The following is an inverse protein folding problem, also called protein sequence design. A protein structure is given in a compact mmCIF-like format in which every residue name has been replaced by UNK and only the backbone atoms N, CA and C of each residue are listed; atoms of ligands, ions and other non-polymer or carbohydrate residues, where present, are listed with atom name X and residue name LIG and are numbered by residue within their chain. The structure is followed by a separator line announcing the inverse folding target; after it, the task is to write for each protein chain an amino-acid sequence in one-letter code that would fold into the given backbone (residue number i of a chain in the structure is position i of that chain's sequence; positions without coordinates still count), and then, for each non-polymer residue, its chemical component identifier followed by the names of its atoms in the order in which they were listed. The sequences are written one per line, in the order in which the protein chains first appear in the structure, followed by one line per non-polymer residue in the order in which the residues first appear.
data_IF_482308034762
#
_entry.id   IF_482308034762
#
_cell.length_a   1.000
_cell.length_b   1.000
_cell.length_c   1.000
_cell.angle_alpha   90.00
_cell.angle_beta   90.00
_cell.angle_gamma   90.00
#
_symmetry.space_group_name_H-M   'P 1'
#
loop_
_entity.id
_entity.type
_entity.pdbx_description
1 polymer ?
#
# COMPACT_ATOMS: atom_id res chain seq x y z
N UNK A 1 8.24 -1.03 -35.04
CA UNK A 1 8.90 -1.36 -33.40
C UNK A 1 7.65 -0.42 -32.63
N UNK A 2 6.99 0.25 -33.06
CA UNK A 2 5.85 1.28 -32.15
C UNK A 2 4.79 0.08 -32.35
N UNK A 3 4.31 -0.48 -32.73
CA UNK A 3 2.90 -0.71 -32.43
C UNK A 3 2.56 -2.22 -31.78
N UNK A 4 3.73 -3.23 -31.96
CA UNK A 4 3.70 -3.95 -30.81
C UNK A 4 3.70 -4.13 -29.14
N UNK A 5 4.01 -2.97 -28.96
CA UNK A 5 4.36 -2.99 -27.56
C UNK A 5 3.16 -2.13 -27.13
N UNK A 6 1.97 -1.32 -27.58
CA UNK A 6 0.75 -1.23 -27.24
C UNK A 6 -0.69 -2.00 -27.50
N UNK A 7 0.04 -3.23 -28.03
CA UNK A 7 -0.71 -4.56 -27.79
C UNK A 7 -0.64 -5.09 -26.52
N UNK A 8 0.51 -5.10 -25.75
CA UNK A 8 0.76 -5.67 -24.51
C UNK A 8 0.35 -4.50 -23.49
N UNK A 9 0.10 -3.27 -23.51
CA UNK A 9 -0.60 -2.51 -22.66
C UNK A 9 -1.85 -2.40 -21.98
N UNK A 10 -2.07 -3.13 -21.04
CA UNK A 10 -3.29 -3.30 -20.65
C UNK A 10 -4.34 -2.28 -20.88
N UNK A 11 -5.34 -2.35 -20.78
CA UNK A 11 -6.99 -1.51 -21.24
C UNK A 11 -6.93 -0.47 -20.04
N UNK A 12 -7.25 0.76 -20.36
CA UNK A 12 -7.40 1.88 -19.01
C UNK A 12 -8.48 1.12 -17.72
N UNK A 13 -9.67 0.46 -18.43
CA UNK A 13 -10.60 -0.09 -17.64
C UNK A 13 -9.33 -0.81 -16.17
N UNK A 14 -8.38 -1.22 -16.85
CA UNK A 14 -7.84 -2.82 -16.15
C UNK A 14 -6.81 -2.01 -15.17
N UNK A 15 -6.68 -0.67 -15.25
CA UNK A 15 -5.74 0.10 -14.94
C UNK A 15 -6.21 0.39 -13.49
N UNK A 16 -5.54 0.47 -12.01
CA UNK A 16 -6.03 1.14 -10.78
C UNK A 16 -6.35 2.29 -10.62
N UNK A 17 -7.31 2.68 -9.88
CA UNK A 17 -8.34 3.88 -9.92
C UNK A 17 -7.51 4.59 -8.40
N UNK A 18 -7.21 5.52 -8.35
CA UNK A 18 -7.29 6.66 -7.12
C UNK A 18 -7.99 7.53 -6.96
N UNK A 19 -8.29 7.68 -5.69
CA UNK A 19 -9.96 8.39 -5.15
C UNK A 19 -8.80 9.22 -4.28
N UNK A 20 -7.74 8.92 -3.24
CA UNK A 20 -7.39 9.81 -2.74
C UNK A 20 -8.01 9.73 -1.30
N UNK A 21 -9.11 8.31 -1.28
CA UNK A 21 -9.93 8.20 -0.12
C UNK A 21 -9.61 6.21 0.44
N UNK A 22 -9.82 6.02 2.03
CA UNK A 22 -9.57 4.58 2.41
C UNK A 22 -8.17 4.66 2.77
N UNK A 23 -8.09 3.47 3.47
CA UNK A 23 -6.94 3.47 4.07
C UNK A 23 -5.23 3.31 3.44
N UNK A 24 -5.40 2.35 2.10
CA UNK A 24 -4.59 2.07 1.75
C UNK A 24 -4.30 2.45 -0.10
N UNK A 25 -5.66 3.45 -0.29
CA UNK A 25 -5.41 3.66 -1.79
C UNK A 25 -4.73 4.27 -2.75
N UNK A 26 -3.49 4.76 -1.50
CA UNK A 26 -2.34 5.54 -2.52
C UNK A 26 -1.40 4.30 -2.51
N UNK A 27 -1.64 3.60 -1.88
CA UNK A 27 -0.30 2.05 -1.80
C UNK A 27 -1.02 0.94 -2.66
N UNK A 28 -2.27 1.19 -3.22
CA UNK A 28 -3.16 -0.16 -4.00
C UNK A 28 -2.40 0.70 -5.58
N UNK A 29 -2.58 2.16 -5.99
CA UNK A 29 -2.39 2.46 -6.84
C UNK A 29 -1.18 2.26 -7.20
N UNK A 30 -0.19 3.23 -6.11
CA UNK A 30 1.66 3.16 -6.94
C UNK A 30 1.70 1.59 -6.98
N UNK A 31 1.44 0.48 -6.53
CA UNK A 31 2.03 -0.77 -6.59
C UNK A 31 1.06 -1.54 -7.62
N UNK A 32 0.18 -1.11 -8.66
CA UNK A 32 -0.70 -1.46 -9.28
C UNK A 32 0.00 -1.16 -10.65
N UNK A 33 0.39 0.45 -10.77
CA UNK A 33 1.46 1.10 -11.63
C UNK A 33 2.73 0.32 -11.69
N UNK A 34 3.07 0.06 -10.74
CA UNK A 34 4.53 -0.50 -10.54
C UNK A 34 4.81 -2.04 -11.19
N UNK A 35 3.32 -3.06 -10.74
CA UNK A 35 3.45 -4.20 -11.79
C UNK A 35 3.02 -3.78 -13.10
N UNK A 36 2.52 -2.88 -13.99
CA UNK A 36 2.02 -2.50 -14.74
C UNK A 36 3.32 -1.97 -15.91
N UNK A 37 3.94 -1.16 -15.28
CA UNK A 37 5.18 -0.96 -15.66
C UNK A 37 6.16 -1.78 -15.54
N UNK A 38 6.69 -3.10 -14.81
CA UNK A 38 7.67 -3.90 -14.54
C UNK A 38 6.94 -5.33 -16.13
N UNK A 39 5.64 -5.16 -15.86
CA UNK A 39 5.71 -6.54 -16.73
C UNK A 39 5.64 -5.90 -18.61
N UNK A 40 5.21 -4.99 -18.90
CA UNK A 40 5.33 -4.33 -20.27
C UNK A 40 6.69 -3.14 -20.26
N UNK A 41 7.80 -3.33 -19.66
CA UNK A 41 8.50 -1.83 -19.45
C UNK A 41 8.07 -0.76 -20.00
N UNK A 42 6.96 -0.12 -18.77
CA UNK A 42 6.07 1.06 -19.63
C UNK A 42 7.00 1.90 -19.16
N UNK A 43 7.07 3.05 -20.52
CA UNK A 43 7.69 4.47 -20.16
C UNK A 43 6.73 5.47 -19.24
N UNK A 44 7.70 5.98 -18.86
CA UNK A 44 6.70 7.27 -17.80
C UNK A 44 5.11 7.61 -18.30
N UNK A 45 5.81 8.31 -19.28
CA UNK A 45 4.62 9.52 -20.09
C UNK A 45 3.07 8.62 -20.41
N UNK A 46 3.48 7.23 -20.78
CA UNK A 46 2.02 6.65 -20.79
C UNK A 46 1.34 6.68 -19.69
N UNK A 47 1.87 6.07 -17.87
CA UNK A 47 0.90 6.54 -16.86
C UNK A 47 0.93 7.80 -16.57
N UNK A 48 1.35 8.96 -16.44
CA UNK A 48 0.88 10.03 -16.66
C UNK A 48 -0.07 11.00 -17.43
N UNK A 49 0.08 10.33 -18.68
CA UNK A 49 -1.22 11.14 -19.53
C UNK A 49 -2.14 10.44 -19.15
N UNK A 50 -2.37 9.73 -18.44
CA UNK A 50 -3.67 8.34 -18.17
C UNK A 50 -4.07 9.24 -16.64
N UNK A 51 -3.18 10.47 -15.88
CA UNK A 51 -4.00 10.62 -14.39
C UNK A 51 -5.59 11.12 -14.66
N UNK A 52 -5.59 11.80 -15.60
CA UNK A 52 -6.65 12.94 -15.50
C UNK A 52 -7.89 11.54 -15.49
N UNK A 53 -7.95 10.28 -16.31
CA UNK A 53 -8.98 9.60 -15.82
C UNK A 53 -8.79 8.44 -14.72
N UNK A 54 -7.22 8.31 -14.66
CA UNK A 54 -7.39 7.48 -13.13
C UNK A 54 -7.30 7.86 -12.02
N UNK A 55 -7.21 8.96 -11.90
CA UNK A 55 -7.49 9.76 -10.89
C UNK A 55 -9.08 9.84 -10.34
N UNK A 56 -9.51 9.77 -9.13
CA UNK A 56 -11.11 9.86 -9.01
C UNK A 56 -11.07 11.16 -7.91
N UNK A 57 -12.46 11.53 -7.97
CA UNK A 57 -12.80 12.46 -6.51
C UNK A 57 -11.62 13.42 -5.83
N UNK A 58 -11.36 13.20 -4.43
CA UNK A 58 -10.46 14.28 -3.63
C UNK A 58 -8.97 14.67 -4.42
N UNK A 59 -8.67 13.08 -5.14
CA UNK A 59 -7.10 12.68 -5.68
C UNK A 59 -7.28 13.72 -7.52
N UNK A 60 -8.42 13.44 -7.75
CA UNK A 60 -8.60 14.07 -9.38
C UNK A 60 -8.18 15.77 -9.02
N UNK A 61 -9.00 16.26 -7.76
CA UNK A 61 -9.39 17.50 -7.74
C UNK A 61 -7.63 18.28 -7.60
N UNK A 62 -6.76 17.50 -6.37
CA UNK A 62 -5.59 17.60 -6.16
C UNK A 62 -4.55 17.30 -7.21
N UNK A 63 -4.67 16.75 -8.06
CA UNK A 63 -4.04 16.40 -9.62
C UNK A 63 -4.04 17.74 -10.28
N UNK A 64 -5.17 18.20 -10.68
CA UNK A 64 -5.51 19.15 -11.97
C UNK A 64 -4.31 20.56 -10.96
N UNK A 65 -4.78 21.13 -9.69
CA UNK A 65 -4.29 21.86 -9.26
C UNK A 65 -2.25 21.88 -9.54
N UNK A 66 -1.80 20.67 -8.70
CA UNK A 66 -0.52 20.46 -8.83
C UNK A 66 -0.06 20.03 -10.23
N UNK A 67 -0.68 20.03 -11.39
CA UNK A 67 -0.48 19.47 -12.91
C UNK A 67 -0.44 20.76 -13.80
N UNK A 68 -1.29 22.24 -13.23
CA UNK A 68 -1.34 23.37 -13.84
C UNK A 68 0.29 24.37 -12.82
N UNK A 69 0.49 23.79 -12.08
CA UNK A 69 1.62 24.65 -11.11
C UNK A 69 2.71 23.99 -11.43
N UNK A 70 2.63 22.60 -11.75
CA UNK A 70 4.26 21.87 -12.05
C UNK A 70 4.60 21.82 -13.50
N UNK A 71 3.20 21.61 -14.24
CA UNK A 71 3.59 21.49 -16.03
C UNK A 71 3.49 19.43 -15.89
N UNK A 72 4.46 19.33 -16.69
CA UNK A 72 4.55 17.71 -17.15
C UNK A 72 5.72 17.64 -16.26
N UNK A 73 5.19 16.54 -15.19
CA UNK A 73 6.19 15.78 -15.07
C UNK A 73 6.17 13.74 -14.97
N UNK A 74 7.31 13.17 -14.42
CA UNK A 74 7.50 11.94 -14.70
C UNK A 74 6.64 11.06 -13.37
N UNK A 75 6.80 10.00 -13.67
CA UNK A 75 6.06 8.92 -12.62
C UNK A 75 6.38 9.07 -11.57
N UNK A 76 8.37 9.26 -11.30
CA UNK A 76 9.03 8.83 -10.27
C UNK A 76 8.29 9.88 -9.39
N UNK A 77 8.85 11.60 -9.74
CA UNK A 77 7.96 12.67 -9.29
C UNK A 77 6.29 12.49 -8.72
N UNK A 78 5.26 11.95 -9.37
CA UNK A 78 4.19 12.04 -8.87
C UNK A 78 4.00 10.97 -8.18
N UNK A 79 4.78 10.05 -7.64
CA UNK A 79 5.14 8.63 -6.98
C UNK A 79 5.17 9.49 -6.15
N UNK A 80 6.43 10.16 -5.45
CA UNK A 80 6.66 11.02 -4.47
C UNK A 80 5.85 12.05 -3.97
N UNK A 81 4.74 12.66 -4.73
CA UNK A 81 3.87 13.83 -4.50
C UNK A 81 2.63 12.99 -3.86
N UNK A 82 2.51 12.10 -4.22
CA UNK A 82 1.53 11.00 -3.69
C UNK A 82 1.78 10.34 -2.34
N UNK A 83 3.05 9.99 -1.94
CA UNK A 83 3.27 9.74 -0.87
C UNK A 83 3.57 10.86 0.10
N UNK A 84 4.09 12.34 -0.03
CA UNK A 84 4.07 12.61 0.34
C UNK A 84 2.65 13.30 0.95
N UNK A 85 1.68 13.12 0.45
CA UNK A 85 0.42 13.90 0.81
C UNK A 85 -0.65 13.02 1.17
N UNK A 86 -0.75 11.41 0.92
CA UNK A 86 -1.29 10.63 1.72
C UNK A 86 -0.02 9.26 2.32
N UNK A 87 0.51 9.63 2.41
CA UNK A 87 1.31 8.55 3.55
C UNK A 87 2.14 9.17 4.36
N UNK A 88 1.85 10.59 4.69
CA UNK A 88 2.54 11.21 5.86
C UNK A 88 2.47 10.79 7.61
N UNK A 89 3.29 11.65 7.77
CA UNK A 89 2.83 11.52 9.52
C UNK A 89 1.55 11.75 10.33
N UNK A 90 0.96 12.06 9.47
CA UNK A 90 -0.37 12.23 10.55
C UNK A 90 -1.20 10.90 10.23
N UNK A 91 -1.04 10.12 8.98
CA UNK A 91 -1.44 9.11 8.21
C UNK A 91 -0.39 7.68 9.02
N UNK A 92 0.99 7.36 8.98
CA UNK A 92 1.74 6.98 10.18
C UNK A 92 1.13 6.19 11.30
N UNK A 93 0.61 7.92 12.07
CA UNK A 93 0.45 8.00 13.41
C UNK A 93 -0.93 7.06 13.79
N UNK A 94 -2.12 7.95 12.73
CA UNK A 94 -3.31 7.00 12.91
C UNK A 94 -3.12 5.51 12.53
N UNK A 95 -2.54 4.97 11.93
CA UNK A 95 -2.28 3.55 11.97
C UNK A 95 -1.16 3.01 13.24
N UNK A 96 -0.18 3.87 13.01
CA UNK A 96 0.12 3.06 14.64
C UNK A 96 -0.70 3.24 16.08
N UNK A 97 -1.35 4.07 15.89
CA UNK A 97 -2.62 4.28 17.04
C UNK A 97 -3.29 3.13 17.11
N UNK A 98 -4.00 2.75 15.74
CA UNK A 98 -4.95 1.73 15.27
C UNK A 98 -4.26 0.60 15.45
N UNK A 99 -2.71 -0.02 15.29
CA UNK A 99 -1.86 -1.19 15.72
C UNK A 99 -2.10 -1.49 17.28
N UNK A 100 -1.69 -0.30 18.18
CA UNK A 100 -1.34 -0.11 19.66
C UNK A 100 -2.81 0.02 20.47
N UNK A 101 -3.91 0.05 19.96
CA UNK A 101 -5.66 0.30 20.50
C UNK A 101 -5.89 -1.32 20.15
N UNK A 102 -5.11 -2.23 18.96
CA UNK A 102 -6.32 -3.08 18.61
C UNK A 102 -5.41 -4.47 19.54
N UNK A 103 -6.50 -5.08 20.18
CA UNK A 103 -6.09 -6.41 20.68
C UNK A 103 -6.73 -7.56 20.11
N UNK A 104 -6.32 -8.79 20.10
CA UNK A 104 -6.86 -10.09 19.45
C UNK A 104 -7.89 -10.63 19.94
N UNK A 105 -9.37 -10.71 20.07
CA UNK A 105 -10.07 -11.70 20.84
C UNK A 105 -10.84 -12.51 20.19
N UNK A 106 -10.75 -13.49 20.04
CA UNK A 106 -11.21 -15.04 19.87
C UNK A 106 -12.48 -15.29 19.94
N UNK A 107 -13.23 -14.41 20.75
CA UNK A 107 -14.44 -14.22 20.43
C UNK A 107 -15.23 -13.60 19.84
N UNK A 108 -14.31 -12.27 19.28
CA UNK A 108 -14.95 -11.51 17.84
C UNK A 108 -15.08 -11.88 16.52
N UNK A 109 -13.39 -12.35 16.81
CA UNK A 109 -12.76 -12.31 15.17
C UNK A 109 -12.19 -13.71 15.24
N UNK A 110 -11.96 -14.45 13.79
CA UNK A 110 -10.67 -15.19 13.31
C UNK A 110 -9.21 -14.79 13.48
N UNK A 111 -8.68 -15.65 13.75
CA UNK A 111 -7.01 -15.20 13.76
C UNK A 111 -6.39 -14.98 12.33
N UNK A 112 -6.93 -15.74 11.71
CA UNK A 112 -6.21 -15.42 10.07
C UNK A 112 -6.80 -14.18 9.42
N UNK A 113 -7.44 -13.98 9.64
CA UNK A 113 -8.20 -12.43 8.82
C UNK A 113 -8.02 -11.36 9.60
N UNK A 114 -7.76 -11.62 11.11
CA UNK A 114 -7.24 -10.50 11.93
C UNK A 114 -5.64 -10.52 11.60
N UNK A 115 -5.14 -11.67 11.29
CA UNK A 115 -3.48 -11.32 11.39
C UNK A 115 -2.92 -10.69 9.84
N UNK A 116 -3.83 -10.86 9.06
CA UNK A 116 -3.96 -10.70 7.88
C UNK A 116 -3.85 -9.10 7.41
N UNK A 117 -4.96 -8.22 8.25
CA UNK A 117 -5.01 -7.07 8.61
C UNK A 117 -3.89 -6.79 8.87
N UNK A 118 -3.29 -6.87 10.18
CA UNK A 118 -2.41 -6.60 11.12
C UNK A 118 -0.96 -6.68 10.17
N UNK A 119 -0.65 -7.69 9.26
CA UNK A 119 0.25 -7.82 8.49
C UNK A 119 0.53 -6.88 7.09
N UNK A 120 -0.76 -6.37 6.69
CA UNK A 120 -1.30 -5.46 6.09
C UNK A 120 -0.57 -4.16 6.20
N UNK A 121 -1.03 -3.56 7.46
CA UNK A 121 -0.63 -2.64 8.39
C UNK A 121 0.46 -2.48 8.20
N UNK A 122 1.65 -3.46 8.74
CA UNK A 122 3.06 -3.10 8.98
C UNK A 122 3.63 -3.04 7.24
N UNK A 123 3.02 -4.05 6.37
CA UNK A 123 3.63 -3.95 4.90
C UNK A 123 3.49 -2.45 4.37
N UNK A 124 2.42 -2.04 5.17
CA UNK A 124 2.25 -0.41 4.82
C UNK A 124 2.95 0.56 4.75
N UNK A 125 3.59 0.59 6.33
CA UNK A 125 3.90 1.55 6.51
C UNK A 125 5.48 1.11 6.49
N UNK A 126 6.31 0.06 6.74
CA UNK A 126 7.39 -0.38 7.17
C UNK A 126 7.53 -1.47 5.84
N UNK A 127 7.77 -1.01 4.90
CA UNK A 127 7.76 -2.33 3.33
C UNK A 127 9.03 -2.91 3.79
N UNK A 128 9.87 -2.49 4.45
CA UNK A 128 11.57 -2.95 4.58
C UNK A 128 11.60 -4.03 5.55
N UNK A 129 10.41 -3.74 6.52
CA UNK A 129 10.57 -4.62 8.17
C UNK A 129 10.30 -6.26 7.69
N UNK A 130 11.34 -6.80 8.10
CA UNK A 130 11.04 -8.49 8.06
C UNK A 130 10.23 -9.17 8.64
N UNK A 131 9.46 -10.24 7.42
CA UNK A 131 8.17 -10.76 7.91
C UNK A 131 8.13 -11.29 9.62
N UNK A 132 9.42 -11.97 10.05
CA UNK A 132 9.75 -12.39 11.55
C UNK A 132 9.62 -10.58 12.33
N UNK A 133 9.92 -10.07 12.33
CA UNK A 133 9.80 -8.71 13.20
C UNK A 133 8.05 -7.90 13.45
N UNK A 134 7.62 -8.39 11.63
CA UNK A 134 6.30 -8.18 11.99
C UNK A 134 5.62 -9.21 12.48
N UNK A 135 5.82 -10.70 12.39
CA UNK A 135 4.97 -11.85 13.13
C UNK A 135 5.26 -11.45 14.53
N UNK A 136 6.15 -10.52 15.14
CA UNK A 136 6.36 -10.96 16.58
C UNK A 136 5.95 -9.67 17.24
N UNK A 137 5.81 -8.55 16.22
CA UNK A 137 4.62 -7.35 16.65
C UNK A 137 3.73 -7.76 16.65
N UNK A 138 2.74 -8.41 15.98
CA UNK A 138 1.65 -8.84 15.59
C UNK A 138 1.34 -10.31 17.00
N UNK A 139 1.95 -11.15 17.33
CA UNK A 139 1.92 -11.84 18.39
C UNK A 139 1.70 -11.12 20.10
N UNK A 140 2.55 -10.04 19.60
CA UNK A 140 2.35 -9.10 21.75
C UNK A 140 1.08 -8.83 21.43
N UNK A 141 0.68 -8.58 19.99
CA UNK A 141 -1.45 -7.88 20.24
C UNK A 141 -2.50 -9.30 20.93
N UNK A 142 -2.11 -10.40 20.61
CA UNK A 142 -2.64 -11.72 21.31
C UNK A 142 -2.38 -11.62 22.54
N UNK A 143 -1.89 -10.95 23.52
CA UNK A 143 -1.87 -11.56 24.47
C UNK A 143 -1.65 -12.90 25.10
N UNK A 144 -1.26 -13.06 26.46
CA UNK A 144 -1.67 -14.13 27.20
C UNK A 144 -0.79 -15.37 26.86
N UNK A 145 -1.35 -16.60 26.64
CA UNK A 145 -1.10 -17.75 26.37
C UNK A 145 -0.37 -18.05 25.01
N UNK A 146 -0.52 -17.41 24.45
CA UNK A 146 -0.72 -17.38 23.13
C UNK A 146 1.24 -17.12 22.38
N UNK A 147 1.39 -16.03 23.40
CA UNK A 147 2.72 -15.64 23.64
C UNK A 147 3.91 -16.78 24.01
N UNK A 148 2.98 -17.02 25.13
CA UNK A 148 3.75 -18.36 26.00
C UNK A 148 4.37 -19.26 25.32
N UNK A 149 3.46 -20.03 24.18
CA UNK A 149 3.28 -21.51 23.98
C UNK A 149 4.46 -21.07 22.77
N UNK A 150 4.26 -20.12 21.35
CA UNK A 150 5.28 -19.67 21.04
C UNK A 150 6.56 -19.48 21.00
N UNK A 151 6.90 -18.73 22.34
CA UNK A 151 8.02 -18.61 22.86
C UNK A 151 8.48 -20.34 23.31
N UNK A 152 8.16 -21.15 23.68
CA UNK A 152 8.26 -22.52 24.25
C UNK A 152 8.74 -22.86 23.11
N UNK A 153 7.51 -23.17 22.19
CA UNK A 153 8.18 -24.11 20.60
C UNK A 153 9.57 -23.64 19.92
N UNK A 154 10.10 -22.29 20.23
CA UNK A 154 11.41 -21.64 19.58
C UNK A 154 12.17 -22.41 20.47
N UNK A 155 12.33 -22.03 21.75
CA UNK A 155 13.03 -22.89 22.46
C UNK A 155 13.16 -24.42 22.41
N UNK A 156 12.34 -24.98 21.96
CA UNK A 156 12.51 -26.28 21.83
C UNK A 156 12.56 -27.34 20.20
N UNK A 157 13.31 -26.47 19.81
CA UNK A 157 13.94 -26.95 18.31
C UNK A 157 15.31 -27.64 18.64
N UNK A 158 15.57 -28.93 18.58
CA UNK A 158 16.76 -29.11 18.60
C UNK A 158 17.86 -28.68 17.41
#
# INVERSE_FOLDING_TARGET
MGQELLREVPKLKEWPHFSGEGEYDHIKFIRGIYMIKEDVELPDRFVTERFNTLFTRSAHRWYIKFRQAHGYQSWTWWKTQIINKWANDSWIFKFETAFESTKFDSNKETSLPWFCQQRDRFTALYPDMSGFMIHRKILRQCGGDLEHAVKRGITEQP
#
